data_IF_864383229976
#
_entry.id   IF_864383229976
#
_cell.length_a   1.000
_cell.length_b   1.000
_cell.length_c   1.000
_cell.angle_alpha   90.00
_cell.angle_beta   90.00
_cell.angle_gamma   90.00
#
_symmetry.space_group_name_H-M   'P 1'
#
loop_
_entity.id
_entity.type
_entity.pdbx_description
1 polymer ?
#
# COMPACT_ATOMS: atom_id res chain seq x y z
N UNK A 1 3.02 -13.30 -7.63
CA UNK A 1 2.77 -12.75 -6.61
C UNK A 1 1.24 -13.03 -6.25
N UNK A 2 0.47 -13.64 -7.14
CA UNK A 2 -0.88 -13.45 -6.49
C UNK A 2 -1.17 -14.72 -6.09
N UNK A 3 -0.42 -15.86 -6.45
CA UNK A 3 -0.17 -16.99 -5.38
C UNK A 3 0.66 -17.13 -3.94
N UNK A 4 1.04 -15.68 -3.41
CA UNK A 4 1.83 -15.91 -2.88
C UNK A 4 0.61 -15.15 -1.31
N UNK A 5 -0.50 -15.21 -1.99
CA UNK A 5 -2.18 -14.36 -1.33
C UNK A 5 -2.31 -15.04 -0.95
N UNK A 6 -2.83 -15.24 0.34
CA UNK A 6 -4.30 -16.56 0.27
C UNK A 6 -5.66 -15.94 0.07
N UNK A 7 -6.04 -14.77 -0.64
CA UNK A 7 -7.01 -14.21 -1.23
C UNK A 7 -6.74 -12.64 -2.22
N UNK A 8 -7.36 -13.14 -2.70
CA UNK A 8 -7.31 -11.63 -3.82
C UNK A 8 -7.86 -10.35 -3.15
N UNK A 9 -8.50 -10.81 -1.72
CA UNK A 9 -8.96 -9.38 -0.51
C UNK A 9 -7.36 -9.01 0.00
N UNK A 10 -6.51 -9.74 0.46
CA UNK A 10 -5.31 -9.52 0.78
C UNK A 10 -4.27 -8.45 0.00
N UNK A 11 -4.25 -7.03 0.31
CA UNK A 11 -3.30 -6.48 -0.10
C UNK A 11 -2.03 -6.12 0.32
N UNK A 12 -1.48 -6.83 1.33
CA UNK A 12 -0.31 -6.95 1.64
C UNK A 12 0.65 -8.43 1.43
N UNK A 13 1.59 -8.76 0.92
CA UNK A 13 2.22 -10.28 0.48
C UNK A 13 2.59 -10.10 2.07
N UNK A 14 1.69 -11.00 2.80
CA UNK A 14 2.08 -11.35 4.26
C UNK A 14 3.35 -11.89 4.26
N UNK A 15 3.67 -13.27 3.92
CA UNK A 15 5.39 -13.82 3.66
C UNK A 15 6.31 -13.25 3.61
N UNK A 16 5.78 -12.21 2.39
CA UNK A 16 7.26 -11.39 2.31
C UNK A 16 7.51 -10.58 3.26
N UNK A 17 6.91 -9.60 3.89
CA UNK A 17 6.61 -8.98 4.84
C UNK A 17 7.15 -9.73 6.37
N UNK A 18 6.77 -10.66 6.41
CA UNK A 18 7.15 -11.50 8.00
C UNK A 18 9.06 -11.83 7.00
N UNK A 19 9.19 -12.04 5.98
CA UNK A 19 10.71 -12.70 5.16
C UNK A 19 11.52 -11.42 5.88
N UNK A 20 10.71 -10.29 5.86
CA UNK A 20 11.88 -8.68 5.45
C UNK A 20 12.11 -8.56 7.11
N UNK A 21 11.12 -8.66 7.84
CA UNK A 21 10.90 -8.23 9.46
C UNK A 21 12.20 -9.13 9.98
N UNK A 22 12.07 -10.47 9.53
CA UNK A 22 13.73 -11.41 10.49
C UNK A 22 14.40 -10.92 9.84
N UNK A 23 14.51 -10.65 8.61
CA UNK A 23 15.88 -10.27 7.88
C UNK A 23 16.78 -8.99 8.49
N UNK A 24 15.67 -7.98 8.57
CA UNK A 24 15.77 -6.77 8.94
C UNK A 24 16.39 -6.61 10.34
N UNK A 25 15.32 -7.16 11.16
CA UNK A 25 15.54 -7.62 13.19
C UNK A 25 15.67 -8.79 13.19
N UNK A 26 17.23 -9.31 13.05
CA UNK A 26 17.46 -10.69 13.55
C UNK A 26 16.59 -11.19 14.89
N UNK A 27 16.88 -10.21 15.82
CA UNK A 27 16.47 -10.34 16.99
C UNK A 27 15.16 -10.96 17.50
N UNK A 28 14.54 -10.32 16.32
CA UNK A 28 12.77 -10.54 16.42
C UNK A 28 12.09 -12.42 16.37
N UNK A 29 11.35 -12.46 17.15
CA UNK A 29 10.81 -14.16 16.78
C UNK A 29 9.88 -14.10 15.67
N UNK A 30 9.46 -14.93 14.87
CA UNK A 30 8.59 -15.87 13.91
C UNK A 30 7.59 -15.08 14.45
N UNK A 31 7.07 -15.92 15.73
CA UNK A 31 5.23 -15.06 16.44
C UNK A 31 5.44 -13.53 16.60
N UNK A 32 6.13 -12.95 17.04
CA UNK A 32 6.22 -10.93 17.04
C UNK A 32 6.11 -10.76 15.69
N UNK A 33 7.24 -11.15 14.64
CA UNK A 33 6.63 -11.24 12.97
C UNK A 33 5.89 -11.20 12.83
N UNK A 34 5.12 -12.50 12.85
CA UNK A 34 3.56 -12.65 12.68
C UNK A 34 2.63 -11.74 12.92
N UNK A 35 2.77 -11.66 14.07
CA UNK A 35 1.73 -10.36 14.94
C UNK A 35 1.68 -9.15 13.90
N UNK A 36 3.24 -8.57 14.25
CA UNK A 36 3.10 -7.11 13.31
C UNK A 36 2.63 -7.31 11.79
N UNK A 37 2.62 -8.76 11.28
CA UNK A 37 2.07 -8.56 10.07
C UNK A 37 0.19 -8.02 9.95
N UNK A 38 0.16 -9.03 11.26
CA UNK A 38 -1.43 -9.25 11.30
C UNK A 38 -2.13 -7.66 11.79
N UNK A 39 -1.12 -6.80 12.84
CA UNK A 39 -1.28 -5.71 13.60
C UNK A 39 -1.32 -4.37 12.17
N UNK A 40 -0.27 -4.84 11.49
CA UNK A 40 -0.47 -4.02 9.88
C UNK A 40 -1.50 -4.00 9.15
N UNK A 41 -2.03 -5.29 8.99
CA UNK A 41 -3.44 -5.44 7.66
C UNK A 41 -4.66 -5.54 8.77
N UNK A 42 -4.79 -5.57 9.87
CA UNK A 42 -5.59 -5.53 10.71
C UNK A 42 -6.41 -4.48 11.17
N UNK A 43 -5.41 -2.93 10.73
CA UNK A 43 -5.85 -1.80 11.92
C UNK A 43 -6.99 -1.39 11.72
N UNK A 44 -7.95 -0.91 13.02
CA UNK A 44 -8.85 -0.13 13.15
C UNK A 44 -8.65 1.57 12.88
N UNK A 45 -9.86 1.80 12.16
CA UNK A 45 -9.71 3.32 11.70
C UNK A 45 -10.85 3.68 11.39
N UNK A 46 -11.14 4.74 11.85
CA UNK A 46 -12.39 5.53 11.71
C UNK A 46 -12.55 6.27 10.03
N UNK A 47 -11.61 6.53 9.12
CA UNK A 47 -11.20 7.07 7.84
C UNK A 47 -10.25 6.31 7.03
N UNK A 48 -10.15 6.44 5.76
CA UNK A 48 -8.92 5.96 4.91
C UNK A 48 -7.71 6.82 5.78
N UNK A 49 -7.27 8.08 5.60
CA UNK A 49 -6.42 8.62 5.61
C UNK A 49 -5.97 8.66 7.16
N UNK A 50 -6.82 8.19 8.17
CA UNK A 50 -6.35 7.78 9.46
C UNK A 50 -5.90 6.38 9.61
N UNK A 51 -6.03 5.52 8.54
CA UNK A 51 -5.41 3.86 8.29
C UNK A 51 -4.08 4.24 7.73
N UNK A 52 -4.24 5.18 6.80
CA UNK A 52 -2.66 5.63 6.19
C UNK A 52 -1.93 6.10 6.79
N UNK A 53 -2.13 7.50 7.80
CA UNK A 53 -1.01 7.58 9.06
C UNK A 53 -0.77 7.13 9.93
N UNK A 54 -1.77 5.97 10.15
CA UNK A 54 -1.12 4.99 11.50
C UNK A 54 -0.21 3.97 10.38
N UNK A 55 -0.36 3.56 9.41
CA UNK A 55 0.51 2.54 8.25
C UNK A 55 1.64 3.45 8.49
N UNK A 56 1.89 4.68 7.77
CA UNK A 56 2.95 5.76 7.70
C UNK A 56 3.98 5.70 8.66
N UNK A 57 3.40 5.78 9.84
CA UNK A 57 4.01 6.01 11.07
C UNK A 57 4.87 4.59 11.71
N UNK A 58 4.27 3.45 11.39
CA UNK A 58 4.61 2.24 11.65
C UNK A 58 5.91 1.78 10.79
N UNK A 59 5.63 2.35 9.34
CA UNK A 59 6.66 2.11 8.20
C UNK A 59 7.96 2.58 8.42
N UNK A 60 7.51 4.29 9.13
CA UNK A 60 8.68 4.90 8.92
C UNK A 60 9.45 5.04 10.48
N UNK A 61 9.08 5.04 11.46
CA UNK A 61 9.39 5.02 12.87
C UNK A 61 9.08 3.65 13.07
N UNK A 62 8.53 2.41 12.91
CA UNK A 62 8.98 1.32 13.03
C UNK A 62 7.88 0.75 14.39
N UNK A 63 7.49 0.12 15.24
CA UNK A 63 7.12 -0.35 16.36
C UNK A 63 7.97 -0.77 17.64
N UNK A 64 8.15 -0.16 18.36
CA UNK A 64 8.47 -0.77 19.79
C UNK A 64 8.14 -2.15 20.29
N UNK A 65 8.73 -2.99 20.48
CA UNK A 65 7.74 -4.21 20.83
C UNK A 65 9.13 -4.98 21.75
N UNK A 66 8.48 -5.49 23.29
CA UNK A 66 8.56 -6.61 24.23
C UNK A 66 9.14 -7.49 23.88
N UNK A 67 9.85 -8.20 24.31
CA UNK A 67 10.15 -9.74 23.95
C UNK A 67 10.89 -10.62 24.75
N UNK A 68 11.07 -11.73 25.13
CA UNK A 68 11.38 -12.74 26.17
C UNK A 68 12.06 -11.87 27.23
N UNK A 69 11.08 -11.09 27.85
CA UNK A 69 12.01 -10.26 28.90
C UNK A 69 12.95 -9.13 29.00
N UNK A 70 13.55 -8.80 27.35
CA UNK A 70 14.71 -8.40 27.04
C UNK A 70 13.65 -6.74 27.10
N UNK A 71 14.35 -5.37 26.91
CA UNK A 71 14.23 -4.53 27.10
C UNK A 71 13.33 -4.26 25.52
N UNK A 72 12.34 -2.86 25.43
CA UNK A 72 11.84 -2.97 24.31
C UNK A 72 12.48 -2.21 23.31
N UNK A 73 12.27 -2.74 22.09
CA UNK A 73 13.77 -2.67 21.08
C UNK A 73 12.60 -2.23 20.09
N UNK A 74 12.80 -1.44 18.85
CA UNK A 74 11.94 -0.88 17.69
C UNK A 74 12.37 -1.73 16.19
N UNK A 75 11.38 -2.20 15.94
CA UNK A 75 11.39 -3.29 15.02
C UNK A 75 11.33 -2.10 13.39
N UNK A 76 12.19 -2.31 12.75
CA UNK A 76 12.37 -1.90 11.82
C UNK A 76 11.23 -2.60 10.53
N UNK A 77 10.22 -1.83 9.31
CA UNK A 77 9.43 -2.69 8.40
C UNK A 77 10.58 -2.30 7.19
N UNK A 78 11.17 -1.41 6.93
CA UNK A 78 12.29 -0.94 5.71
C UNK A 78 13.76 -0.47 6.18
N UNK A 79 14.34 -0.58 5.23
CA UNK A 79 15.66 -0.02 6.01
C UNK A 79 15.90 1.14 5.04
N UNK A 80 15.51 1.89 5.11
CA UNK A 80 15.80 3.44 4.73
C UNK A 80 17.44 3.52 4.21
N UNK A 81 18.14 2.79 5.56
CA UNK A 81 19.56 3.60 5.13
C UNK A 81 20.52 2.76 3.76
N UNK A 82 20.26 1.58 3.53
CA UNK A 82 20.62 0.73 2.72
C UNK A 82 19.52 0.12 1.94
N UNK A 83 18.67 0.73 1.15
CA UNK A 83 17.52 0.40 0.49
C UNK A 83 17.37 -0.52 -0.49
N UNK A 84 18.68 -0.96 -1.18
CA UNK A 84 18.73 -2.49 -1.82
C UNK A 84 18.64 -3.62 -0.80
N UNK A 85 18.51 -3.40 0.51
CA UNK A 85 18.01 -4.98 1.54
C UNK A 85 16.94 -4.86 1.61
N UNK A 86 15.74 -3.76 1.24
CA UNK A 86 14.50 -4.32 0.63
C UNK A 86 14.09 -5.18 -0.05
N UNK A 87 13.57 -6.04 -0.38
CA UNK A 87 12.48 -6.58 -1.56
C UNK A 87 11.58 -5.23 -2.05
N UNK A 88 12.26 -5.32 -3.32
CA UNK A 88 11.24 -4.16 -3.76
C UNK A 88 11.07 -5.02 -5.41
N UNK A 89 9.65 -4.86 -5.30
CA UNK A 89 8.92 -5.47 -6.76
C UNK A 89 7.53 -4.27 -7.63
N UNK A 90 7.75 -4.49 -8.41
CA UNK A 90 6.87 -3.19 -9.61
C UNK A 90 5.97 -4.85 -9.99
N UNK A 91 5.03 -4.41 -10.14
CA UNK A 91 3.82 -5.71 -10.83
C UNK A 91 3.15 -4.78 -11.49
N UNK A 92 2.54 -5.43 -12.07
CA UNK A 92 0.83 -4.76 -13.73
C UNK A 92 -0.10 -5.95 -13.27
N UNK A 93 -0.76 -4.62 -12.93
CA UNK A 93 -2.53 -5.62 -13.10
C UNK A 93 -2.55 -6.09 -11.80
N UNK A 94 -2.26 -5.39 -10.71
CA UNK A 94 -2.32 -5.69 -9.04
C UNK A 94 -3.63 -5.74 -9.17
N UNK A 95 -4.66 -7.19 -9.11
CA UNK A 95 -5.93 -7.57 -9.16
C UNK A 95 -6.48 -6.87 -7.11
N UNK A 96 -7.37 -7.03 -7.10
CA UNK A 96 -8.05 -6.85 -5.35
C UNK A 96 -9.58 -6.90 -5.28
N UNK A 97 -9.74 -7.60 -4.74
CA UNK A 97 -10.95 -7.86 -4.44
C UNK A 97 -11.23 -7.06 -3.92
N UNK A 98 -12.51 -5.92 -4.03
CA UNK A 98 -13.63 -5.53 -3.11
C UNK A 98 -14.97 -5.82 -2.71
N UNK A 99 -15.68 -5.06 -2.61
CA UNK A 99 -17.06 -5.50 -2.22
C UNK A 99 -18.03 -6.30 -2.86
N UNK A 100 -17.81 -5.56 -3.91
CA UNK A 100 -18.87 -5.93 -5.18
C UNK A 100 -18.02 -5.98 -6.50
N UNK A 101 -16.92 -5.11 -6.61
CA UNK A 101 -16.19 -5.20 -7.99
C UNK A 101 -15.06 -5.80 -7.36
N UNK A 102 -14.15 -6.00 -8.63
CA UNK A 102 -12.72 -6.05 -8.24
C UNK A 102 -11.77 -4.74 -8.68
N UNK A 103 -10.92 -3.85 -8.48
CA UNK A 103 -9.94 -3.28 -8.93
C UNK A 103 -9.25 -3.88 -9.64
N UNK A 104 -8.04 -3.18 -10.61
CA UNK A 104 -6.87 -4.03 -11.03
C UNK A 104 -5.85 -2.47 -11.26
N UNK A 105 -5.23 -1.63 -10.40
CA UNK A 105 -4.14 -0.88 -10.91
C UNK A 105 -3.23 -1.02 -12.39
N UNK A 106 -2.98 -0.42 -12.99
CA UNK A 106 -2.16 -0.31 -14.03
C UNK A 106 -0.79 -1.14 -12.88
N UNK A 107 -0.28 -0.32 -12.49
CA UNK A 107 1.38 -0.75 -11.89
C UNK A 107 0.69 -0.33 -10.48
N UNK A 108 1.95 -1.52 -9.27
CA UNK A 108 1.62 -1.12 -7.86
C UNK A 108 3.44 -1.59 -7.82
N UNK A 109 3.86 -0.49 -6.90
CA UNK A 109 5.45 -0.67 -6.44
C UNK A 109 5.00 -1.06 -5.01
N UNK A 110 5.54 -2.20 -4.81
CA UNK A 110 5.69 -3.28 -3.45
C UNK A 110 7.15 -2.73 -2.87
N UNK A 111 7.00 -2.51 -1.49
CA UNK A 111 8.44 -2.87 -0.78
C UNK A 111 8.31 -3.84 0.53
N UNK A 112 9.49 -4.71 0.57
CA UNK A 112 9.05 -5.73 1.34
C UNK A 112 7.45 -6.44 1.66
N UNK A 113 6.89 -6.63 0.66
CA UNK A 113 5.58 -6.90 0.43
C UNK A 113 4.25 -6.31 1.01
N UNK A 114 4.79 -4.53 1.01
CA UNK A 114 3.62 -3.60 1.14
C UNK A 114 3.38 -2.83 -0.06
N UNK A 115 2.58 -2.84 -0.43
CA UNK A 115 1.85 -1.97 -1.12
C UNK A 115 2.00 -0.52 -1.18
N UNK A 116 2.93 0.21 -1.91
CA UNK A 116 3.06 1.62 -1.89
C UNK A 116 2.99 2.50 -2.34
N UNK A 117 2.88 2.52 -3.57
CA UNK A 117 2.79 3.17 -4.93
C UNK A 117 1.68 2.72 -5.95
N UNK A 118 0.47 3.27 -6.33
CA UNK A 118 0.09 3.06 -7.35
C UNK A 118 -0.16 4.33 -8.64
N UNK A 119 0.47 3.46 -9.79
CA UNK A 119 -0.25 4.07 -10.63
C UNK A 119 -1.08 3.77 -11.80
N UNK A 120 -1.67 4.36 -12.79
CA UNK A 120 -2.64 4.51 -13.63
C UNK A 120 -2.19 5.09 -15.08
N UNK A 121 -2.14 4.84 -15.73
CA UNK A 121 -1.65 5.01 -17.11
C UNK A 121 -2.59 5.20 -18.03
N UNK A 122 -2.62 6.08 -18.84
CA UNK A 122 -3.79 6.24 -19.89
C UNK A 122 -2.92 7.03 -20.80
N UNK A 123 -3.74 6.95 -22.06
CA UNK A 123 -3.47 7.23 -23.60
C UNK A 123 -3.13 8.66 -23.45
N UNK A 124 -2.17 9.29 -24.08
CA UNK A 124 -1.91 10.76 -24.62
C UNK A 124 -2.49 11.29 -25.37
N UNK A 125 -3.10 10.37 -26.33
CA UNK A 125 -4.29 10.74 -27.06
C UNK A 125 -5.46 11.18 -26.55
N UNK A 126 -5.83 11.17 -25.60
CA UNK A 126 -7.29 11.64 -24.31
C UNK A 126 -7.02 13.56 -24.33
N UNK A 127 -5.80 13.95 -24.80
CA UNK A 127 -5.40 14.99 -24.63
C UNK A 127 -5.43 15.81 -22.92
N UNK A 128 -6.20 16.72 -22.47
CA UNK A 128 -6.01 17.15 -21.21
C UNK A 128 -6.63 16.49 -20.45
N UNK A 129 -7.98 15.50 -20.94
CA UNK A 129 -8.62 14.74 -20.62
C UNK A 129 -8.04 13.35 -19.72
N UNK A 130 -6.72 13.24 -19.77
CA UNK A 130 -5.98 11.73 -19.46
C UNK A 130 -6.01 11.44 -17.66
N UNK A 131 -5.26 13.37 -17.21
CA UNK A 131 -5.49 13.65 -16.14
C UNK A 131 -6.42 13.12 -15.55
N UNK A 132 -7.57 13.80 -16.04
CA UNK A 132 -8.71 13.59 -15.29
C UNK A 132 -9.40 12.94 -14.81
N UNK A 133 -9.31 11.76 -16.02
CA UNK A 133 -9.96 10.13 -16.15
C UNK A 133 -9.32 9.10 -14.99
N UNK A 134 -7.40 9.77 -15.17
CA UNK A 134 -7.01 9.02 -13.82
C UNK A 134 -7.49 9.03 -12.49
N UNK A 135 -7.27 10.88 -12.12
CA UNK A 135 -7.60 10.87 -10.83
C UNK A 135 -9.59 10.31 -10.69
N UNK A 136 -10.06 10.32 -11.45
CA UNK A 136 -11.85 10.05 -11.49
C UNK A 136 -11.55 8.25 -10.87
N UNK A 137 -10.42 7.36 -11.32
CA UNK A 137 -10.00 6.38 -11.13
C UNK A 137 -9.89 6.17 -10.06
N UNK A 138 -8.86 6.74 -9.51
CA UNK A 138 -8.41 6.93 -7.85
C UNK A 138 -9.61 6.76 -7.02
N UNK A 139 -9.89 8.28 -7.30
CA UNK A 139 -11.28 8.46 -6.37
C UNK A 139 -12.28 7.13 -6.57
N UNK A 140 -12.92 6.33 -7.51
CA UNK A 140 -13.46 5.31 -7.35
C UNK A 140 -12.81 4.05 -6.72
N UNK A 141 -11.35 3.60 -6.78
CA UNK A 141 -11.14 2.85 -6.37
C UNK A 141 -10.59 3.18 -4.47
N UNK A 142 -10.45 4.20 -4.36
CA UNK A 142 -10.76 4.50 -2.80
C UNK A 142 -11.78 5.09 -2.01
N UNK A 143 -13.29 4.59 -3.12
CA UNK A 143 -14.35 5.01 -3.06
C UNK A 143 -14.69 6.36 -1.85
N UNK A 144 -14.25 7.48 -2.45
CA UNK A 144 -14.21 8.73 -1.86
C UNK A 144 -15.20 9.26 -2.48
N UNK A 145 -16.42 9.12 -3.19
CA UNK A 145 -17.58 9.77 -3.32
C UNK A 145 -18.85 8.44 -3.24
N UNK A 146 -19.64 9.10 -2.82
CA UNK A 146 -20.91 8.10 -2.38
C UNK A 146 -20.88 7.31 -3.72
N UNK A 147 -20.71 7.73 -4.94
CA UNK A 147 -21.43 7.11 -6.32
C UNK A 147 -20.59 5.98 -6.77
N UNK A 148 -19.80 5.98 -6.17
CA UNK A 148 -18.44 4.90 -6.26
C UNK A 148 -18.75 3.69 -4.82
N UNK A 149 -19.22 3.79 -3.66
CA UNK A 149 -19.36 2.92 -2.92
C UNK A 149 -19.63 2.05 -2.98
N UNK A 150 -18.62 0.78 -2.48
CA UNK A 150 -18.73 -0.57 -3.02
C UNK A 150 -18.04 -1.02 -4.46
N UNK A 151 -17.79 0.30 -5.61
CA UNK A 151 -17.20 -0.18 -6.78
C UNK A 151 -15.85 -0.36 -6.09
N UNK A 152 -15.21 0.36 -4.85
CA UNK A 152 -13.34 0.23 -4.83
C UNK A 152 -12.96 -1.15 -4.02
N UNK A 153 -11.88 -0.80 -3.71
CA UNK A 153 -10.90 -1.32 -3.02
C UNK A 153 -10.17 -0.52 -1.42
N UNK A 154 -10.97 0.69 -1.06
CA UNK A 154 -10.19 0.95 0.38
C UNK A 154 -9.01 0.71 1.12
N UNK A 155 -8.85 -0.87 0.72
CA UNK A 155 -8.22 -1.47 1.80
C UNK A 155 -6.85 -1.54 0.93
N UNK A 156 -6.72 -1.10 -0.36
CA UNK A 156 -5.14 -1.11 -0.60
C UNK A 156 -4.49 0.05 -0.57
N UNK A 157 -5.76 0.66 -0.30
CA UNK A 157 -5.04 2.21 0.09
C UNK A 157 -4.67 2.58 1.60
N UNK A 158 -5.03 2.13 2.42
CA UNK A 158 -4.76 1.79 3.59
C UNK A 158 -3.09 1.97 3.78
N UNK A 159 -2.31 0.95 2.70
CA UNK A 159 -0.77 0.83 2.92
C UNK A 159 -0.12 1.92 1.97
N UNK A 160 -0.94 2.13 0.84
CA UNK A 160 -0.56 3.04 -0.07
C UNK A 160 -0.55 4.39 0.11
N UNK A 161 0.98 5.01 -0.19
CA UNK A 161 1.46 6.38 0.15
C UNK A 161 1.43 7.16 -1.09
N UNK A 162 1.41 6.65 -2.69
CA UNK A 162 2.05 7.97 -3.37
C UNK A 162 0.77 7.08 -4.57
N UNK A 163 -0.22 8.00 -5.18
CA UNK A 163 -0.87 7.73 -6.56
C UNK A 163 -0.27 8.74 -7.55
N UNK A 164 0.29 7.86 -8.86
CA UNK A 164 0.68 9.01 -9.95
C UNK A 164 -0.17 8.16 -10.78
N UNK A 165 -0.56 9.36 -11.85
CA UNK A 165 -1.51 9.37 -12.74
C UNK A 165 -0.10 9.51 -14.04
N UNK A 166 -0.06 9.43 -15.08
CA UNK A 166 0.45 9.22 -16.23
C UNK A 166 0.16 8.72 -17.87
N UNK A 167 0.59 9.45 -18.67
CA UNK A 167 0.32 9.44 -20.12
C UNK A 167 1.13 8.96 -21.01
N UNK A 168 2.82 9.05 -20.40
CA UNK A 168 4.25 8.66 -21.04
C UNK A 168 5.04 9.74 -21.34
N UNK A 169 3.74 11.20 -21.28
CA UNK A 169 4.69 12.58 -21.71
C UNK A 169 4.79 13.47 -20.74
N UNK A 170 3.40 13.28 -19.50
CA UNK A 170 3.32 13.71 -18.52
C UNK A 170 3.08 12.69 -17.36
N UNK A 171 3.34 13.51 -15.99
CA UNK A 171 2.95 12.82 -14.71
C UNK A 171 2.47 13.52 -13.73
N UNK A 172 1.44 13.44 -12.82
CA UNK A 172 1.13 13.98 -11.95
C UNK A 172 1.24 12.74 -10.71
N UNK A 173 1.00 13.73 -9.54
CA UNK A 173 0.80 12.73 -8.22
C UNK A 173 0.60 13.17 -7.05
N UNK A 174 -0.32 12.41 -6.31
CA UNK A 174 -0.85 12.90 -4.99
C UNK A 174 -0.79 11.64 -4.11
N UNK A 175 -1.31 11.62 -2.93
CA UNK A 175 -1.51 10.88 -1.47
C UNK A 175 -2.92 10.73 -1.80
N UNK A 176 -3.34 9.11 -0.84
CA UNK A 176 -4.66 9.04 -0.69
C UNK A 176 -5.54 10.37 0.03
N UNK A 177 -6.68 10.04 -0.83
CA UNK A 177 -7.89 11.08 -0.46
C UNK A 177 -7.36 12.71 -1.06
N UNK A 178 -6.18 12.89 -1.82
CA UNK A 178 -5.52 13.90 -2.77
C UNK A 178 -6.64 14.26 -3.29
N UNK A 179 -8.26 15.61 -2.72
CA UNK A 179 -9.09 16.12 -3.75
C UNK A 179 -7.99 16.68 -5.16
N UNK A 180 -8.94 16.30 -5.82
CA UNK A 180 -8.84 16.42 -7.58
C UNK A 180 -7.94 17.78 -8.23
N UNK A 181 -8.26 18.83 -7.66
CA UNK A 181 -7.46 20.05 -7.62
C UNK A 181 -6.17 20.30 -7.31
N UNK A 182 -5.69 19.39 -6.48
CA UNK A 182 -4.38 19.15 -5.82
C UNK A 182 -3.20 18.08 -6.79
N UNK A 183 -3.83 17.76 -7.64
CA UNK A 183 -3.11 16.70 -8.46
C UNK A 183 -2.41 17.58 -9.83
#
# INVERSE_FOLDING_TARGET
>A
LEAERGSLRETVIAPRLERALLKLNPWLSLDSAKKLVRDLTGLQASSLIESSEKVYNKLTRGVAIEQDGQPSRNVRFFDFDEPTRNDLVVTRQYSVKGVKKHIRPDIVVLVNGVPLVVLECKSPTLGEGWKLEAIDQFSRYQELDEKYRELGAPRLFETVQVLVASCGQAAVYGTVTTPHRYY
#
